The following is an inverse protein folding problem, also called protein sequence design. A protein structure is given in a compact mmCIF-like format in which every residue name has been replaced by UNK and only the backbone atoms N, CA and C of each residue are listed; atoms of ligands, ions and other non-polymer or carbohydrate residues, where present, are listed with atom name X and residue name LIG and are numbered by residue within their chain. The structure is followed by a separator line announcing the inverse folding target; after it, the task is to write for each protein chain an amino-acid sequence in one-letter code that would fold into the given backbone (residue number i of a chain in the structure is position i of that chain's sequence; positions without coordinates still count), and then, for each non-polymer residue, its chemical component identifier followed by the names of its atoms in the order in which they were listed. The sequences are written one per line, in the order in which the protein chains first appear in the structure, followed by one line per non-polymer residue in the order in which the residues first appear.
data_IF_939495490099
#
_entry.id   IF_939495490099
#
_cell.length_a   1.000
_cell.length_b   1.000
_cell.length_c   1.000
_cell.angle_alpha   90.00
_cell.angle_beta   90.00
_cell.angle_gamma   90.00
#
_symmetry.space_group_name_H-M   'P 1'
#
loop_
_entity.id
_entity.type
_entity.pdbx_description
1 polymer ?
#
# COMPACT_ATOMS: atom_id res chain seq x y z
N UNK A 1 -31.66 6.11 -8.17
CA UNK A 1 -30.63 6.68 -7.52
C UNK A 1 -30.51 5.15 -6.72
N UNK A 2 -28.97 5.19 -6.98
CA UNK A 2 -28.34 3.97 -6.30
C UNK A 2 -28.13 4.49 -4.72
N UNK A 3 -27.71 3.56 -3.62
CA UNK A 3 -27.49 4.00 -2.40
C UNK A 3 -26.32 3.01 -1.65
N UNK A 4 -25.27 3.27 -1.97
CA UNK A 4 -23.97 2.44 -0.94
C UNK A 4 -24.39 2.06 0.41
N UNK A 5 -24.07 1.12 0.67
CA UNK A 5 -23.83 1.22 2.27
C UNK A 5 -22.57 1.66 2.91
N UNK A 6 -21.47 1.58 2.13
CA UNK A 6 -20.28 2.60 2.78
C UNK A 6 -19.52 2.62 1.19
N UNK A 7 -19.08 4.10 1.76
CA UNK A 7 -18.07 4.38 0.44
C UNK A 7 -16.53 4.30 1.27
N UNK A 8 -15.57 4.06 0.55
CA UNK A 8 -14.24 4.11 0.95
C UNK A 8 -13.42 4.78 0.24
N UNK A 9 -12.40 5.91 0.95
CA UNK A 9 -11.57 6.65 0.27
C UNK A 9 -10.14 5.97 0.49
N UNK A 10 -9.38 5.84 -0.66
CA UNK A 10 -8.44 4.81 -0.85
C UNK A 10 -8.69 3.48 -1.02
N UNK A 11 -7.91 2.56 -1.90
CA UNK A 11 -7.97 1.59 -2.53
C UNK A 11 -6.98 1.06 -1.91
N UNK A 12 -6.99 -0.38 -1.67
CA UNK A 12 -5.83 -1.23 -0.39
C UNK A 12 -6.37 -2.65 -0.55
N UNK A 13 -5.64 -3.31 0.21
CA UNK A 13 -6.51 -4.86 0.46
C UNK A 13 -6.92 -4.83 2.08
N UNK A 14 -6.69 -3.83 2.22
CA UNK A 14 -8.06 -3.42 3.66
C UNK A 14 -9.48 -3.11 3.14
N UNK A 15 -9.04 -2.10 2.42
CA UNK A 15 -10.74 -1.63 1.32
C UNK A 15 -11.43 -3.03 0.77
N UNK A 16 -10.49 -3.49 0.14
CA UNK A 16 -10.97 -4.79 -0.85
C UNK A 16 -11.65 -5.92 0.15
N UNK A 17 -11.02 -6.41 0.88
CA UNK A 17 -11.38 -7.01 2.49
C UNK A 17 -12.49 -6.61 3.20
N UNK A 18 -13.12 -5.37 3.41
CA UNK A 18 -14.00 -4.87 3.70
C UNK A 18 -15.03 -4.89 2.23
N UNK A 19 -14.88 -4.81 1.27
CA UNK A 19 -15.83 -4.82 0.63
C UNK A 19 -15.90 -5.75 -0.04
N UNK A 20 -15.14 -7.02 0.31
CA UNK A 20 -15.46 -8.81 -0.10
C UNK A 20 -16.69 -8.97 1.44
N UNK A 21 -16.35 -8.46 2.55
CA UNK A 21 -17.43 -9.08 3.31
C UNK A 21 -18.82 -7.52 3.16
N UNK A 22 -18.65 -7.27 2.15
CA UNK A 22 -19.94 -5.48 3.04
C UNK A 22 -20.43 -5.45 1.33
N UNK A 23 -20.85 -6.06 0.15
CA UNK A 23 -21.60 -6.41 -0.66
C UNK A 23 -21.55 -4.74 -1.49
N UNK A 24 -22.26 -4.11 -0.63
CA UNK A 24 -22.85 -2.56 -1.28
C UNK A 24 -21.69 -1.53 -0.85
N UNK A 25 -20.49 -1.94 -1.14
CA UNK A 25 -19.56 -0.77 -0.84
C UNK A 25 -19.12 -0.23 -2.08
N UNK A 26 -18.57 0.91 -2.64
CA UNK A 26 -18.07 1.47 -3.01
C UNK A 26 -16.54 2.02 -3.09
N UNK A 27 -15.61 1.81 -3.56
CA UNK A 27 -13.92 2.47 -3.23
C UNK A 27 -13.98 3.54 -4.59
N UNK A 28 -13.31 4.64 -4.40
CA UNK A 28 -12.83 5.81 -4.85
C UNK A 28 -11.27 5.79 -4.45
N UNK A 29 -10.01 5.42 -5.49
CA UNK A 29 -9.25 5.78 -5.19
C UNK A 29 -8.66 7.23 -6.40
N UNK A 30 -7.48 8.14 -5.47
CA UNK A 30 -7.36 9.02 -6.39
C UNK A 30 -6.05 9.01 -7.22
N UNK A 31 -5.72 7.96 -7.11
CA UNK A 31 -4.31 7.52 -8.14
C UNK A 31 -5.21 6.52 -9.46
N UNK A 32 -4.02 6.32 -10.21
CA UNK A 32 -4.80 5.68 -11.40
C UNK A 32 -4.47 4.27 -11.17
N UNK A 33 -3.53 3.64 -9.89
CA UNK A 33 -2.91 2.65 -9.80
C UNK A 33 -3.77 2.00 -8.32
N UNK A 34 -3.97 1.32 -8.82
CA UNK A 34 -4.24 0.38 -7.31
C UNK A 34 -3.02 -0.31 -6.61
N UNK A 35 -2.83 -0.83 -5.08
CA UNK A 35 -2.19 -1.44 -4.80
C UNK A 35 -0.78 -0.49 -4.23
N UNK A 36 -1.21 0.95 -4.14
CA UNK A 36 -0.37 1.76 -3.74
C UNK A 36 0.88 2.10 -2.96
N UNK A 37 -0.01 1.14 -1.74
CA UNK A 37 1.37 0.91 -0.41
C UNK A 37 2.39 0.07 -0.66
N UNK A 38 2.06 -1.21 -1.33
CA UNK A 38 3.14 -2.02 -1.47
C UNK A 38 4.08 -2.10 -2.44
N UNK A 39 3.69 -1.73 -4.10
CA UNK A 39 4.06 -1.66 -4.62
C UNK A 39 4.87 -0.45 -5.00
N UNK A 40 4.32 0.72 -5.05
CA UNK A 40 5.07 1.77 -5.56
C UNK A 40 6.06 2.19 -4.09
N UNK A 41 6.23 1.89 -3.13
CA UNK A 41 7.20 2.31 -2.01
C UNK A 41 8.06 0.59 -2.07
N UNK A 42 8.04 0.24 -3.04
CA UNK A 42 8.63 -1.24 -2.86
C UNK A 42 8.54 -1.36 -0.86
N UNK A 43 7.57 -1.97 -0.63
CA UNK A 43 7.67 -2.31 0.72
C UNK A 43 7.09 -3.73 1.05
N UNK A 44 7.84 -3.93 1.66
CA UNK A 44 7.09 -5.70 1.92
C UNK A 44 8.05 -6.77 1.11
N UNK A 45 9.24 -6.58 0.80
CA UNK A 45 9.94 -7.84 0.63
C UNK A 45 10.54 -8.99 1.59
N UNK A 46 10.57 -8.76 3.03
CA UNK A 46 10.15 -9.81 3.85
C UNK A 46 9.10 -10.14 3.80
N UNK A 47 8.67 -10.91 3.54
CA UNK A 47 7.66 -12.22 3.67
C UNK A 47 7.57 -12.62 5.10
N UNK A 48 6.23 -12.12 5.87
CA UNK A 48 5.67 -12.59 7.04
C UNK A 48 4.75 -13.59 6.71
N UNK A 49 4.86 -15.05 7.18
CA UNK A 49 3.85 -16.00 6.72
C UNK A 49 2.52 -16.16 7.30
N UNK A 50 1.68 -15.33 6.35
CA UNK A 50 0.39 -15.22 7.15
C UNK A 50 -0.65 -16.29 6.69
N UNK A 51 -1.51 -17.05 7.67
CA UNK A 51 -2.38 -17.74 6.72
C UNK A 51 -3.92 -17.60 7.30
N UNK A 52 -4.50 -17.22 6.08
CA UNK A 52 -6.06 -16.64 5.63
C UNK A 52 -6.89 -17.33 6.49
N UNK A 53 -8.03 -17.07 7.27
CA UNK A 53 -9.38 -17.40 7.94
C UNK A 53 -10.26 -17.08 7.48
N UNK A 54 -10.32 -16.33 6.29
CA UNK A 54 -11.59 -15.81 5.46
C UNK A 54 -11.54 -16.62 3.90
N UNK A 55 -12.78 -17.03 3.54
CA UNK A 55 -12.96 -17.57 2.27
C UNK A 55 -12.17 -16.55 0.98
N UNK A 56 -12.43 -15.48 1.32
CA UNK A 56 -11.78 -14.49 0.53
C UNK A 56 -10.59 -14.53 0.74
N UNK A 57 -10.23 -13.91 1.53
CA UNK A 57 -8.30 -14.13 1.77
C UNK A 57 -7.66 -15.54 1.38
N UNK A 58 -8.56 -16.31 1.73
CA UNK A 58 -7.93 -17.65 1.22
C UNK A 58 -7.82 -17.83 -0.20
N UNK A 59 -8.75 -17.22 -0.69
CA UNK A 59 -8.78 -16.87 -2.53
C UNK A 59 -7.94 -16.19 -2.96
N UNK A 60 -7.51 -14.97 -2.37
CA UNK A 60 -6.54 -13.82 -2.79
C UNK A 60 -4.98 -14.52 -2.25
N UNK A 61 -4.56 -14.97 -1.62
CA UNK A 61 -3.59 -15.88 -1.13
C UNK A 61 -3.65 -16.85 -2.47
N UNK A 62 -4.86 -17.54 -2.55
CA UNK A 62 -4.26 -18.83 -3.82
C UNK A 62 -4.00 -17.93 -5.28
N UNK A 63 -4.05 -17.16 -5.38
CA UNK A 63 -3.60 -16.24 -6.82
C UNK A 63 -2.08 -16.03 -6.29
N UNK A 64 -2.09 -15.21 -5.04
CA UNK A 64 -0.84 -14.93 -5.19
C UNK A 64 0.14 -16.33 -5.26
N UNK A 65 -0.03 -17.46 -4.44
CA UNK A 65 0.85 -18.28 -4.73
C UNK A 65 0.53 -18.99 -6.22
N UNK A 66 -0.55 -18.76 -7.16
CA UNK A 66 -0.20 -19.45 -8.74
C UNK A 66 0.66 -18.21 -9.46
N UNK A 67 1.02 -17.01 -8.89
CA UNK A 67 1.76 -16.17 -9.43
C UNK A 67 3.31 -16.48 -8.81
N UNK A 68 3.52 -17.64 -7.91
CA UNK A 68 4.56 -17.33 -7.49
C UNK A 68 5.35 -16.18 -6.60
N UNK A 69 4.24 -15.66 -6.40
CA UNK A 69 4.98 -14.23 -5.19
C UNK A 69 5.31 -14.35 -4.25
N UNK A 70 5.69 -15.63 -3.29
CA UNK A 70 6.17 -16.03 -1.90
C UNK A 70 6.95 -16.77 -2.16
N UNK A 71 8.50 -17.20 -1.54
CA UNK A 71 9.48 -17.99 -1.93
C UNK A 71 10.16 -17.52 -0.60
N UNK A 72 10.15 -18.41 0.36
CA UNK A 72 10.89 -18.71 1.39
C UNK A 72 10.69 -17.43 2.19
N UNK A 73 11.74 -16.45 2.73
CA UNK A 73 10.93 -15.20 3.77
C UNK A 73 11.16 -13.89 2.78
N UNK A 74 11.10 -14.35 1.82
CA UNK A 74 10.54 -13.43 0.94
C UNK A 74 9.70 -13.01 -0.48
N UNK A 75 8.95 -11.98 -0.75
CA UNK A 75 7.94 -11.62 -1.71
C UNK A 75 8.41 -11.39 -2.91
N UNK A 76 7.54 -11.27 -3.88
CA UNK A 76 8.02 -10.98 -5.38
C UNK A 76 7.17 -9.30 -5.53
N UNK A 77 6.93 -8.33 -5.12
CA UNK A 77 6.13 -7.27 -5.03
C UNK A 77 5.75 -6.43 -6.25
N UNK A 78 6.99 -6.76 -7.40
CA UNK A 78 5.89 -6.85 -8.32
C UNK A 78 5.01 -7.21 -9.22
N UNK A 79 4.80 -8.26 -8.98
CA UNK A 79 3.19 -9.22 -9.03
C UNK A 79 2.41 -8.59 -7.98
N UNK A 80 1.86 -7.87 -6.88
CA UNK A 80 0.99 -7.57 -6.40
C UNK A 80 0.25 -7.09 -7.18
N UNK A 81 0.19 -6.04 -7.93
CA UNK A 81 -0.82 -4.97 -8.26
C UNK A 81 -1.19 -5.85 -9.60
N UNK A 82 -0.52 -7.39 -10.16
CA UNK A 82 -1.44 -7.99 -10.97
C UNK A 82 -2.29 -8.88 -10.38
N UNK A 83 -1.83 -9.06 -9.00
CA UNK A 83 -2.30 -10.55 -8.68
C UNK A 83 -3.80 -9.65 -7.77
N UNK A 84 -3.80 -8.36 -7.35
CA UNK A 84 -4.86 -7.56 -7.02
C UNK A 84 -5.64 -7.17 -7.23
N UNK A 85 -5.11 -6.68 -9.34
CA UNK A 85 -6.59 -6.91 -9.91
C UNK A 85 -7.17 -8.24 -10.64
N UNK A 86 -6.71 -9.27 -10.57
CA UNK A 86 -7.18 -10.60 -10.63
C UNK A 86 -8.29 -10.75 -9.36
N UNK A 87 -8.28 -10.44 -8.29
CA UNK A 87 -9.01 -10.93 -7.54
C UNK A 87 -10.28 -9.99 -7.04
N UNK A 88 -9.91 -8.20 -7.97
CA UNK A 88 -10.72 -7.33 -7.67
C UNK A 88 -11.63 -7.48 -8.90
N UNK A 89 -11.33 -8.00 -9.94
CA UNK A 89 -11.68 -8.56 -10.95
C UNK A 89 -13.02 -10.14 -11.01
N UNK A 90 -12.58 -10.59 -10.31
CA UNK A 90 -13.16 -12.29 -10.03
C UNK A 90 -14.66 -11.77 -8.96
N UNK A 91 -14.39 -10.26 -8.61
CA UNK A 91 -15.02 -10.02 -7.42
C UNK A 91 -16.30 -8.99 -7.84
N UNK A 92 -15.98 -8.76 -9.15
CA UNK A 92 -16.25 -7.98 -9.38
C UNK A 92 -16.41 -6.08 -8.56
N UNK A 93 -15.53 -5.89 -7.74
CA UNK A 93 -15.94 -5.00 -6.62
C UNK A 93 -15.33 -3.70 -7.28
N UNK A 94 -16.82 -2.33 -7.22
CA UNK A 94 -16.75 -1.55 -7.57
C UNK A 94 -15.76 -0.75 -7.28
N UNK A 95 -14.38 -0.16 -8.00
CA UNK A 95 -13.65 0.61 -7.89
C UNK A 95 -13.35 1.83 -8.56
N UNK A 96 -13.33 3.25 -8.60
CA UNK A 96 -13.74 4.20 -9.03
C UNK A 96 -12.22 4.70 -9.19
N UNK A 97 -11.26 4.96 -10.01
CA UNK A 97 -10.07 5.26 -9.84
C UNK A 97 -10.09 6.82 -10.93
N UNK A 98 -9.05 7.47 -10.31
CA UNK A 98 -8.60 8.95 -10.89
C UNK A 98 -9.65 9.69 -10.42
N UNK A 99 -10.33 9.11 -8.68
CA UNK A 99 -11.55 10.39 -8.34
C UNK A 99 -11.43 10.54 -6.64
N UNK A 100 -11.81 11.99 -6.67
CA UNK A 100 -11.46 11.96 -4.89
C UNK A 100 -13.01 13.14 -4.88
N UNK A 101 -13.04 11.94 -3.60
CA UNK A 101 -14.54 13.09 -2.36
C UNK A 101 -13.60 14.19 -2.36
N UNK A 102 -14.70 15.86 -2.86
CA UNK A 102 -13.99 16.81 -2.85
C UNK A 102 -15.14 17.86 -1.78
N UNK A 103 -16.49 17.05 -1.66
CA UNK A 103 -17.43 17.62 -0.38
C UNK A 103 -18.30 16.26 0.03
N UNK A 104 -18.95 16.31 1.27
CA UNK A 104 -20.14 15.38 1.74
C UNK A 104 -20.65 16.51 2.54
N UNK A 105 -22.33 16.42 2.15
CA UNK A 105 -23.16 16.88 2.74
C UNK A 105 -23.82 15.39 3.59
N UNK A 106 -24.53 15.67 4.61
CA UNK A 106 -25.60 15.01 5.22
C UNK A 106 -26.90 15.29 5.03
N UNK A 107 -28.00 14.67 4.22
CA UNK A 107 -29.43 14.71 4.29
C UNK A 107 -30.23 14.56 4.82
N UNK A 108 -31.28 15.16 5.23
CA UNK A 108 -32.80 15.06 6.42
C UNK A 108 -32.64 13.16 6.66
N UNK A 109 -32.85 12.39 5.86
CA UNK A 109 -33.03 11.38 5.26
C UNK A 109 -31.51 10.05 6.35
N UNK A 110 -30.87 10.93 6.32
CA UNK A 110 -29.03 10.33 7.18
C UNK A 110 -28.63 9.97 6.07
N UNK A 111 -28.82 10.02 4.62
CA UNK A 111 -27.88 9.59 3.54
C UNK A 111 -26.67 10.57 3.40
N UNK A 112 -25.29 10.45 3.29
CA UNK A 112 -24.53 11.43 2.90
C UNK A 112 -24.21 11.24 1.58
N UNK A 113 -24.36 12.56 0.57
CA UNK A 113 -24.33 12.78 -0.55
C UNK A 113 -23.11 13.38 -0.80
N UNK A 114 -22.45 12.37 -1.34
CA UNK A 114 -20.17 12.72 -1.23
C UNK A 114 -20.55 12.95 -3.06
N UNK A 115 -19.92 14.40 -3.39
CA UNK A 115 -19.60 14.92 -4.42
C UNK A 115 -17.99 14.32 -4.76
N UNK A 116 -17.87 13.55 -5.80
CA UNK A 116 -16.91 13.27 -6.57
C UNK A 116 -16.48 13.87 -7.46
N UNK A 117 -15.19 14.22 -7.66
CA UNK A 117 -14.70 14.85 -8.42
C UNK A 117 -13.95 13.26 -9.78
N UNK A 118 -14.08 13.34 -10.55
CA UNK A 118 -13.54 12.36 -11.91
C UNK A 118 -13.00 13.05 -12.77
N UNK A 119 -12.16 12.51 -13.91
CA UNK A 119 -11.86 13.16 -15.14
C UNK A 119 -12.96 13.66 -16.24
N UNK A 120 -14.33 13.04 -15.86
CA UNK A 120 -15.30 13.40 -16.55
C UNK A 120 -16.33 14.72 -15.84
N UNK A 121 -15.44 15.26 -14.59
CA UNK A 121 -16.31 16.50 -14.22
C UNK A 121 -17.09 15.91 -12.33
N UNK A 122 -17.58 16.39 -12.08
CA UNK A 122 -18.46 16.41 -10.78
C UNK A 122 -19.59 15.39 -10.62
N UNK A 123 -19.59 14.55 -10.23
CA UNK A 123 -21.08 13.45 -10.21
C UNK A 123 -21.06 13.10 -8.43
N UNK A 124 -22.44 12.59 -8.15
CA UNK A 124 -22.32 12.51 -6.38
C UNK A 124 -22.58 10.89 -6.47
N UNK A 125 -22.22 10.49 -5.03
CA UNK A 125 -21.97 9.19 -4.43
C UNK A 125 -23.13 8.98 -3.28
N UNK A 126 -24.66 8.44 -3.66
CA UNK A 126 -25.25 8.21 -2.06
C UNK A 126 -24.86 7.04 -1.30
N UNK A 127 -23.92 7.10 0.21
CA UNK A 127 -24.05 6.51 0.86
C UNK A 127 -24.47 6.57 2.47
N UNK A 128 -24.39 5.43 3.07
CA UNK A 128 -24.91 5.82 4.15
C UNK A 128 -23.60 5.83 5.31
N UNK A 129 -22.63 5.45 4.77
CA UNK A 129 -20.67 5.84 5.75
C UNK A 129 -20.06 5.70 4.62
N UNK A 130 -19.47 6.50 5.35
CA UNK A 130 -17.94 6.72 4.52
C UNK A 130 -16.85 6.32 5.77
N UNK A 131 -15.77 5.56 4.83
CA UNK A 131 -14.66 5.20 5.90
C UNK A 131 -13.38 5.84 5.10
N UNK A 132 -12.07 6.88 5.69
CA UNK A 132 -11.16 6.99 5.41
C UNK A 132 -10.10 5.93 5.72
N UNK A 133 -9.53 5.37 4.31
CA UNK A 133 -8.77 4.18 4.35
C UNK A 133 -7.17 4.01 4.01
N UNK A 134 -6.76 6.13 4.04
CA UNK A 134 -5.38 6.28 3.69
C UNK A 134 -4.89 6.68 4.86
N UNK A 135 -3.41 6.41 4.80
CA UNK A 135 -2.40 6.61 6.25
C UNK A 135 -2.19 8.12 5.85
N UNK A 136 -2.79 8.73 7.12
CA UNK A 136 -2.40 10.27 7.43
C UNK A 136 -1.08 10.18 8.46
N UNK A 137 -0.05 9.43 8.49
CA UNK A 137 1.01 9.48 9.15
C UNK A 137 2.36 10.72 8.43
N UNK A 138 2.64 11.17 8.92
CA UNK A 138 3.75 12.05 8.03
C UNK A 138 5.47 11.61 8.10
N UNK A 139 5.43 10.70 8.88
CA UNK A 139 6.50 9.52 8.96
C UNK A 139 6.57 8.60 8.10
N UNK A 140 7.57 9.09 7.02
CA UNK A 140 7.93 8.86 5.78
C UNK A 140 9.27 7.14 5.83
N UNK A 141 9.73 6.77 4.98
CA UNK A 141 10.40 6.03 4.27
C UNK A 141 10.16 6.25 2.92
N UNK A 142 11.97 6.19 2.51
CA UNK A 142 12.27 5.73 0.75
C UNK A 142 13.05 4.17 0.60
N UNK A 143 12.49 3.56 0.01
CA UNK A 143 13.24 2.31 -0.20
C UNK A 143 14.14 2.51 -1.35
N UNK A 144 15.45 1.87 -1.38
CA UNK A 144 16.53 1.53 -2.52
C UNK A 144 16.69 0.56 -2.52
N UNK A 145 16.71 0.18 -3.97
CA UNK A 145 17.36 -1.29 -4.17
C UNK A 145 18.59 -1.53 -4.45
N UNK A 146 19.41 -2.84 -3.65
CA UNK A 146 20.80 -2.50 -4.53
C UNK A 146 21.40 -3.95 -4.56
N UNK A 147 22.55 -3.93 -5.12
CA UNK A 147 23.78 -5.81 -5.27
C UNK A 147 24.50 -4.50 -4.08
N UNK A 148 25.30 -5.63 -3.59
CA UNK A 148 26.32 -5.80 -3.16
C UNK A 148 27.02 -7.57 -3.14
N UNK A 149 29.17 -7.22 -3.14
CA UNK A 149 29.32 -8.37 -3.59
C UNK A 149 29.83 -8.74 -1.77
N UNK A 150 30.08 -7.73 -1.36
CA UNK A 150 29.88 -7.75 0.25
C UNK A 150 28.61 -7.49 1.03
N UNK A 151 27.82 -8.27 1.42
CA UNK A 151 26.53 -8.07 1.98
C UNK A 151 26.74 -8.01 3.33
N UNK A 152 27.76 -7.75 4.14
CA UNK A 152 28.03 -7.85 5.48
C UNK A 152 28.39 -6.35 5.69
N UNK A 153 29.48 -5.93 4.64
CA UNK A 153 30.42 -4.62 4.78
C UNK A 153 29.13 -3.87 4.39
N UNK A 154 28.04 -4.38 2.89
CA UNK A 154 27.10 -3.17 2.85
C UNK A 154 25.76 -2.87 4.26
N UNK A 155 25.68 -4.01 4.49
CA UNK A 155 24.55 -4.01 6.14
C UNK A 155 25.02 -2.77 7.29
N UNK A 156 26.50 -3.61 7.64
CA UNK A 156 27.70 -2.68 8.21
C UNK A 156 27.55 -0.73 7.75
N UNK A 157 27.74 -0.45 6.99
CA UNK A 157 28.00 0.82 6.20
C UNK A 157 27.17 1.42 5.71
N UNK A 158 25.77 1.49 5.44
CA UNK A 158 24.45 1.52 4.86
C UNK A 158 23.75 2.46 5.92
N UNK A 159 23.46 1.88 7.20
CA UNK A 159 22.98 2.43 8.60
C UNK A 159 23.68 3.42 9.42
N UNK A 160 24.84 3.02 8.95
CA UNK A 160 25.66 4.66 9.43
C UNK A 160 26.29 5.58 8.57
N UNK A 161 25.90 5.38 6.88
CA UNK A 161 26.05 6.40 6.10
C UNK A 161 24.34 6.93 5.89
N UNK A 162 23.17 6.12 6.41
CA UNK A 162 22.03 6.75 6.35
C UNK A 162 21.00 6.73 7.64
N UNK A 163 21.22 7.69 8.61
CA UNK A 163 20.47 7.25 9.79
C UNK A 163 19.04 6.53 10.12
N UNK A 164 19.43 5.56 11.01
CA UNK A 164 18.35 4.47 11.07
C UNK A 164 17.50 4.00 10.15
N UNK A 165 18.38 3.90 8.90
CA UNK A 165 18.21 2.99 7.49
C UNK A 165 18.56 1.43 7.92
N UNK A 166 17.49 0.71 7.85
CA UNK A 166 17.57 -1.01 8.16
C UNK A 166 17.99 -1.39 5.99
N UNK A 167 18.21 -2.22 6.40
CA UNK A 167 19.08 -3.13 5.45
C UNK A 167 18.30 -4.23 5.52
N UNK A 168 17.59 -5.26 4.30
CA UNK A 168 16.55 -6.39 4.52
C UNK A 168 17.08 -7.37 3.15
N UNK A 169 16.83 -8.49 2.97
CA UNK A 169 16.62 -9.29 1.75
C UNK A 169 15.88 -8.75 1.01
N UNK A 170 16.15 -8.65 -0.46
CA UNK A 170 15.25 -8.60 -1.72
C UNK A 170 14.80 -10.08 -2.04
N UNK A 171 13.64 -9.55 -3.04
CA UNK A 171 13.29 -11.08 -4.01
C UNK A 171 14.51 -12.11 -4.08
N UNK A 172 15.00 -10.90 -5.26
CA UNK A 172 16.09 -12.18 -5.36
C UNK A 172 17.07 -12.31 -5.20
N UNK A 173 18.01 -13.24 -4.73
CA UNK A 173 19.27 -13.88 -4.43
C UNK A 173 20.29 -12.82 -4.82
N UNK A 174 20.94 -12.09 -3.93
CA UNK A 174 22.25 -10.94 -4.05
C UNK A 174 21.66 -9.51 -4.27
N UNK A 175 19.87 -9.33 -4.26
CA UNK A 175 20.00 -8.19 -4.21
C UNK A 175 18.85 -7.91 -2.51
N UNK A 176 19.15 -6.39 -2.28
CA UNK A 176 18.87 -6.03 -0.75
C UNK A 176 18.19 -4.38 -1.26
N UNK A 177 17.65 -4.27 -0.19
CA UNK A 177 16.19 -2.96 -0.05
C UNK A 177 16.92 -2.35 1.51
N UNK A 178 17.59 -0.90 1.11
CA UNK A 178 17.48 0.24 1.80
C UNK A 178 16.46 0.37 2.56
N UNK A 179 15.94 0.58 3.75
CA UNK A 179 14.73 1.55 3.75
C UNK A 179 15.37 2.50 4.57
N UNK A 180 15.02 3.98 3.97
CA UNK A 180 16.01 5.34 4.68
C UNK A 180 14.42 5.80 4.92
N UNK A 181 14.38 6.28 6.91
CA UNK A 181 14.16 7.73 7.17
C UNK A 181 14.03 8.68 6.09
N UNK A 182 12.96 9.12 6.29
CA UNK A 182 12.51 10.79 5.78
C UNK A 182 12.26 11.92 6.72
N UNK A 183 13.22 12.79 7.29
CA UNK A 183 12.77 13.49 8.30
C UNK A 183 12.66 15.05 7.53
N UNK A 184 11.89 15.50 6.75
CA UNK A 184 11.25 16.68 6.57
C UNK A 184 11.86 16.73 4.98
N UNK A 185 12.32 16.08 4.41
CA UNK A 185 12.87 15.72 3.26
C UNK A 185 10.96 15.83 1.94
N UNK A 186 11.36 16.39 0.88
CA UNK A 186 10.36 16.20 -0.30
C UNK A 186 10.86 14.90 -1.40
N UNK A 187 10.23 14.89 -2.28
CA UNK A 187 11.02 13.56 -3.19
C UNK A 187 12.14 14.44 -4.45
N UNK A 188 12.04 15.66 -4.55
CA UNK A 188 12.75 16.01 -5.20
C UNK A 188 13.84 16.21 -3.90
N UNK A 189 14.00 16.04 -2.86
CA UNK A 189 15.46 16.62 -2.14
C UNK A 189 15.94 15.22 -1.99
N UNK A 190 15.17 14.41 -1.53
CA UNK A 190 15.59 13.15 -0.53
C UNK A 190 16.32 11.93 -1.59
N UNK A 191 15.69 12.07 -3.43
CA UNK A 191 16.73 11.28 -4.26
C UNK A 191 18.50 11.88 -4.62
N UNK A 192 18.35 13.35 -4.78
CA UNK A 192 19.61 13.98 -5.37
C UNK A 192 20.63 13.62 -3.46
N UNK A 193 20.10 13.77 -2.56
CA UNK A 193 20.45 13.44 -1.28
C UNK A 193 20.97 11.56 -1.11
N UNK A 194 20.35 10.98 -1.47
CA UNK A 194 20.38 9.43 -1.73
C UNK A 194 21.65 9.02 -2.45
N UNK A 195 21.79 9.61 -3.90
CA UNK A 195 22.82 9.38 -4.77
C UNK A 195 24.25 10.02 -4.83
N UNK A 196 24.12 11.26 -4.21
CA UNK A 196 25.51 11.84 -3.31
C UNK A 196 26.04 11.28 -1.95
N UNK A 197 25.07 10.60 -0.96
CA UNK A 197 25.78 9.56 -0.21
C UNK A 197 26.34 8.27 -0.83
N UNK A 198 25.19 7.87 -1.93
CA UNK A 198 25.71 6.49 -2.28
C UNK A 198 26.77 6.51 -3.19
N UNK A 199 27.61 7.65 -3.68
CA UNK A 199 28.61 7.97 -4.04
C UNK A 199 30.07 7.83 -3.08
N UNK A 200 29.70 8.04 -1.79
CA UNK A 200 30.69 8.18 -1.15
C UNK A 200 31.04 6.84 -0.28
N UNK A 201 30.00 6.09 -1.06
CA UNK A 201 30.40 4.41 -0.13
C UNK A 201 31.07 3.49 -0.55
N UNK A 202 31.83 3.12 0.26
CA UNK A 202 33.41 2.22 0.42
C UNK A 202 32.79 0.93 0.30
N UNK A 203 31.79 0.12 0.31
CA UNK A 203 31.57 -1.04 0.15
C UNK A 203 31.20 -1.86 -1.16
N UNK A 204 31.16 -1.03 -1.96
CA UNK A 204 30.89 -1.33 -3.20
C UNK A 204 29.43 -1.77 -3.49
N UNK A 205 28.80 -1.55 -2.45
CA UNK A 205 27.19 -1.34 -3.23
C UNK A 205 26.61 -0.90 -4.53
N UNK A 206 26.35 -1.30 -5.48
CA UNK A 206 25.81 -0.51 -6.59
C UNK A 206 24.24 -0.78 -6.49
N UNK A 207 23.92 1.05 -6.25
CA UNK A 207 22.29 1.23 -6.44
C UNK A 207 21.74 0.94 -7.57
N UNK A 208 20.44 -0.29 -7.42
CA UNK A 208 19.86 -0.49 -8.70
C UNK A 208 19.06 0.44 -8.84
N UNK A 209 17.77 0.87 -8.09
CA UNK A 209 16.61 1.88 -8.10
C UNK A 209 16.34 2.13 -6.60
N UNK A 210 15.53 3.37 -6.83
CA UNK A 210 15.28 3.98 -5.93
C UNK A 210 13.78 4.35 -6.37
N UNK A 211 12.68 3.72 -4.77
CA UNK A 211 11.34 3.58 -5.08
C UNK A 211 10.45 4.90 -5.95
N UNK A 212 9.47 4.86 -6.22
CA UNK A 212 8.92 5.75 -6.94
C UNK A 212 8.32 7.05 -6.02
N UNK A 213 7.57 6.06 -4.97
CA UNK A 213 6.71 6.53 -3.83
C UNK A 213 7.36 6.65 -2.61
N UNK A 214 7.06 7.47 -1.58
CA UNK A 214 7.42 6.82 -0.11
C UNK A 214 6.76 5.99 0.82
N UNK A 215 7.45 5.01 1.30
CA UNK A 215 6.10 3.96 2.68
C UNK A 215 5.86 4.92 3.68
N UNK A 216 4.70 5.19 3.67
CA UNK A 216 3.99 5.89 5.35
C UNK A 216 4.16 4.97 6.10
N UNK A 217 4.60 5.24 7.22
CA UNK A 217 4.24 4.80 8.68
C UNK A 217 2.79 4.45 9.13
N UNK A 218 2.15 3.03 9.23
CA UNK A 218 0.89 3.00 9.87
C UNK A 218 0.47 3.97 11.14
N UNK A 219 -0.65 4.65 11.01
CA UNK A 219 -1.35 5.80 11.89
C UNK A 219 -1.81 5.35 12.58
N UNK A 220 -2.49 3.87 12.95
CA UNK A 220 -3.29 3.08 13.85
C UNK A 220 -3.98 2.85 13.37
N UNK A 221 -4.54 3.74 12.24
CA UNK A 221 -6.03 3.56 11.30
C UNK A 221 -6.03 1.67 10.58
N UNK A 222 -6.89 1.15 11.32
CA UNK A 222 -6.82 -0.15 10.86
C UNK A 222 -7.39 -0.69 8.96
N UNK A 223 -7.72 0.33 8.47
CA UNK A 223 -8.05 0.22 7.47
C UNK A 223 -6.67 0.72 6.40
N UNK A 224 -5.88 1.02 6.94
CA UNK A 224 -4.93 1.38 6.60
C UNK A 224 -3.84 0.55 5.85
N UNK A 225 -3.60 0.25 4.42
CA UNK A 225 -3.01 -1.00 4.30
C UNK A 225 -0.89 -0.58 5.12
N UNK A 226 -0.77 0.47 5.66
CA UNK A 226 0.56 0.84 5.65
C UNK A 226 1.00 0.28 7.38
N UNK A 227 -0.36 -0.33 7.71
CA UNK A 227 -0.34 -0.66 9.32
C UNK A 227 0.47 -2.13 8.77
N UNK A 228 0.34 -2.62 7.61
CA UNK A 228 0.63 -4.11 7.81
C UNK A 228 1.82 -3.96 6.90
N UNK A 229 2.72 -5.35 6.67
CA UNK A 229 3.37 -5.90 6.13
C UNK A 229 3.40 -7.33 5.22
N UNK A 230 2.30 -7.57 5.44
CA UNK A 230 1.91 -8.66 4.45
C UNK A 230 0.34 -7.97 3.77
N UNK A 231 0.26 -8.54 2.45
CA UNK A 231 -1.31 -7.71 2.05
C UNK A 231 -2.19 -8.79 2.08
N UNK A 232 -2.03 -10.00 2.42
CA UNK A 232 -3.35 -10.88 2.75
C UNK A 232 -3.71 -10.60 4.58
N UNK A 233 -2.19 -10.40 5.34
CA UNK A 233 -2.85 -9.94 6.62
C UNK A 233 -3.98 -8.28 6.49
N UNK A 234 -3.06 -7.45 6.09
CA UNK A 234 -4.25 -6.47 5.38
C UNK A 234 -5.87 -5.92 5.10
N UNK A 235 -5.74 -7.23 4.05
CA UNK A 235 -7.11 -7.31 3.39
C UNK A 235 -7.70 -8.60 4.24
N UNK A 236 -7.32 -9.63 5.21
CA UNK A 236 -8.11 -10.06 6.09
C UNK A 236 -8.75 -9.29 7.68
N UNK A 237 -7.49 -7.89 7.82
CA UNK A 237 -8.09 -6.92 8.74
C UNK A 237 -9.47 -6.02 7.83
N UNK A 238 -9.21 -5.77 6.86
CA UNK A 238 -10.31 -4.88 6.31
C UNK A 238 -11.52 -6.34 6.08
N UNK A 239 -11.50 -7.52 6.24
CA UNK A 239 -12.82 -7.96 6.11
C UNK A 239 -13.23 -8.23 7.12
N UNK A 240 -12.53 -8.73 8.59
CA UNK A 240 -13.07 -8.40 9.78
C UNK A 240 -13.63 -7.28 9.99
N UNK A 241 -13.29 -6.32 9.68
CA UNK A 241 -13.50 -4.68 10.02
C UNK A 241 -14.73 -4.63 10.45
N UNK A 242 -15.60 -4.22 11.38
CA UNK A 242 -17.01 -4.18 11.96
C UNK A 242 -17.28 -2.72 12.03
N UNK A 243 -16.25 -1.71 11.95
CA UNK A 243 -16.88 -0.53 11.83
C UNK A 243 -16.22 0.63 12.80
N UNK A 244 -15.15 1.35 12.62
CA UNK A 244 -14.99 2.79 13.43
C UNK A 244 -15.74 3.38 13.25
N UNK A 245 -16.17 4.33 13.97
CA UNK A 245 -16.85 5.40 14.29
C UNK A 245 -16.52 6.39 13.09
N UNK A 246 -17.86 7.05 12.84
CA UNK A 246 -18.16 7.78 11.40
C UNK A 246 -17.16 9.10 12.01
N UNK A 247 -16.48 9.21 10.58
CA UNK A 247 -15.90 10.98 10.67
C UNK A 247 -17.30 12.13 10.91
#
# INVERSE_FOLDING_TARGET
MEIYDTLIIGSGYTSAGYSASHPKTIICEEREALDTSFYLPLSGFCYHPYAPSSKDGARLFEIFNSLSLFEGDTQNINGFESAFCTYLSERELPVLLKCRVVSREVRDDGIIDATVQTNEGLTHIFTKKIIDARCKSEDKTLTVLFVADDATAARCELPRAFEGATVEPAFYKGRYALRVPVFGMDENTVKPYIYKKWQSLTSGAKLLFIAPAFRLSGDGNPMCDESYNNPIEAFEAGFFFEGGDEL
#
